data_IF_351830725970
#
_entry.id   IF_351830725970
#
_cell.length_a   1.000
_cell.length_b   1.000
_cell.length_c   1.000
_cell.angle_alpha   90.00
_cell.angle_beta   90.00
_cell.angle_gamma   90.00
#
_symmetry.space_group_name_H-M   'P 1'
#
loop_
_entity.id
_entity.type
_entity.pdbx_description
1 polymer ?
#
# COMPACT_ATOMS: atom_id res chain seq x y z
N UNK A 1 -46.28 -21.37 -1.14
CA UNK A 1 -45.47 -20.13 -0.90
C UNK A 1 -44.38 -20.76 -0.48
N UNK A 2 -42.80 -20.81 -1.15
CA UNK A 2 -41.61 -21.29 -0.97
C UNK A 2 -40.68 -20.23 -0.29
N UNK A 3 -40.45 -20.33 0.79
CA UNK A 3 -39.22 -19.22 1.89
C UNK A 3 -38.05 -19.06 0.75
N UNK A 4 -38.40 -18.12 0.44
CA UNK A 4 -36.85 -17.31 -0.41
C UNK A 4 -35.75 -17.00 0.88
N UNK A 5 -35.25 -18.46 1.09
CA UNK A 5 -33.78 -18.83 1.92
C UNK A 5 -32.77 -17.43 1.69
N UNK A 6 -32.83 -16.28 2.89
CA UNK A 6 -32.40 -15.08 2.15
C UNK A 6 -30.90 -15.54 2.44
N UNK A 7 -30.32 -15.56 1.23
CA UNK A 7 -28.54 -15.42 1.18
C UNK A 7 -28.49 -14.02 1.66
N UNK A 8 -27.23 -14.21 2.99
CA UNK A 8 -26.90 -13.53 3.64
C UNK A 8 -26.12 -12.19 3.05
N UNK A 9 -26.67 -11.30 2.80
CA UNK A 9 -25.67 -10.07 1.64
C UNK A 9 -24.37 -9.87 2.51
N UNK A 10 -23.49 -9.51 2.06
CA UNK A 10 -22.16 -9.55 2.46
C UNK A 10 -22.31 -7.78 3.42
N UNK A 11 -21.88 -7.83 4.32
CA UNK A 11 -21.44 -6.37 5.05
C UNK A 11 -21.18 -5.75 4.40
N UNK A 12 -21.61 -4.41 4.30
CA UNK A 12 -21.06 -3.25 3.45
C UNK A 12 -20.81 -1.99 4.56
N UNK A 13 -19.36 -1.62 4.28
CA UNK A 13 -19.51 -0.52 5.73
C UNK A 13 -20.08 0.60 5.38
N UNK A 14 -20.45 1.47 6.35
CA UNK A 14 -21.30 2.97 6.27
C UNK A 14 -20.53 3.78 5.83
N UNK A 15 -20.88 4.56 4.72
CA UNK A 15 -19.71 5.73 4.64
C UNK A 15 -19.82 7.07 5.09
N UNK A 16 -20.98 7.48 5.89
CA UNK A 16 -21.16 8.55 6.49
C UNK A 16 -22.03 8.00 7.97
N UNK A 17 -21.59 8.18 8.78
CA UNK A 17 -22.07 8.53 10.37
C UNK A 17 -22.58 9.05 10.50
N UNK A 18 -24.53 9.17 11.00
CA UNK A 18 -24.05 10.22 11.70
C UNK A 18 -23.94 10.81 12.66
N UNK A 19 -23.97 12.25 12.91
CA UNK A 19 -23.16 12.41 14.94
C UNK A 19 -23.77 12.23 15.81
N UNK A 20 -25.55 12.12 15.62
CA UNK A 20 -26.09 12.01 16.12
C UNK A 20 -25.42 10.59 17.00
N UNK A 21 -25.28 9.30 16.46
CA UNK A 21 -24.34 8.06 16.32
C UNK A 21 -23.39 8.33 17.77
N UNK A 22 -21.98 9.54 17.36
CA UNK A 22 -21.52 10.03 18.61
C UNK A 22 -22.28 10.20 19.91
N UNK A 23 -23.00 11.07 20.06
CA UNK A 23 -23.97 11.22 21.13
C UNK A 23 -24.29 9.95 21.82
N UNK A 24 -25.11 9.51 21.09
CA UNK A 24 -25.97 8.35 21.57
C UNK A 24 -25.23 6.84 21.57
N UNK A 25 -24.56 6.74 20.93
CA UNK A 25 -23.88 5.60 20.69
C UNK A 25 -23.11 5.41 22.14
N UNK A 26 -23.24 3.52 22.30
CA UNK A 26 -21.85 3.20 23.31
C UNK A 26 -20.76 2.31 22.23
N UNK A 27 -19.95 1.98 22.75
CA UNK A 27 -18.65 1.30 22.18
C UNK A 27 -19.35 -0.35 22.33
N UNK A 28 -18.81 -0.95 21.36
CA UNK A 28 -19.58 -2.27 21.69
C UNK A 28 -18.35 -3.20 22.51
N UNK A 29 -17.10 -3.13 22.44
CA UNK A 29 -16.71 -3.79 23.00
C UNK A 29 -16.62 -3.56 24.88
N UNK A 30 -16.77 -2.01 25.19
CA UNK A 30 -16.80 -2.06 26.95
C UNK A 30 -18.03 -0.98 27.37
N UNK A 31 -18.82 -0.75 26.58
CA UNK A 31 -20.00 0.09 27.08
C UNK A 31 -19.91 1.17 27.29
N UNK A 32 -18.97 2.02 26.82
CA UNK A 32 -18.84 3.71 27.16
C UNK A 32 -19.90 4.43 26.30
N UNK A 33 -20.20 5.52 26.16
CA UNK A 33 -20.68 6.25 25.98
C UNK A 33 -19.81 7.42 25.46
N UNK A 34 -20.25 8.39 24.13
CA UNK A 34 -19.46 9.17 23.93
C UNK A 34 -17.83 9.17 22.91
N UNK A 35 -18.43 8.21 21.69
CA UNK A 35 -17.47 7.94 20.62
C UNK A 35 -16.92 9.42 20.19
N UNK A 36 -15.78 9.07 19.56
CA UNK A 36 -15.37 10.20 18.43
C UNK A 36 -15.33 9.63 16.91
N UNK A 37 -16.14 10.09 15.81
CA UNK A 37 -16.31 9.63 14.70
C UNK A 37 -15.31 10.78 13.62
N UNK A 38 -14.69 10.15 12.92
CA UNK A 38 -13.67 10.39 12.10
C UNK A 38 -14.26 10.29 10.41
N UNK A 39 -14.22 11.66 9.89
CA UNK A 39 -14.19 11.72 8.48
C UNK A 39 -13.56 11.51 7.60
N UNK A 40 -13.11 10.72 6.42
CA UNK A 40 -12.41 10.22 5.55
C UNK A 40 -13.22 10.70 4.25
N UNK A 41 -11.95 11.28 2.99
CA UNK A 41 -13.00 11.18 1.56
C UNK A 41 -13.40 10.38 0.62
N UNK A 42 -12.18 9.45 1.02
CA UNK A 42 -12.17 8.43 -0.20
C UNK A 42 -12.49 6.97 0.78
N UNK A 43 -12.59 7.10 2.14
CA UNK A 43 -12.98 5.53 2.85
C UNK A 43 -14.38 6.03 3.65
N UNK A 44 -14.75 4.28 4.07
CA UNK A 44 -15.80 4.74 5.09
C UNK A 44 -15.45 5.20 6.30
N UNK A 45 -16.17 5.62 7.24
CA UNK A 45 -16.38 6.49 8.31
C UNK A 45 -15.89 5.56 9.68
N UNK A 46 -15.14 5.93 10.22
CA UNK A 46 -15.18 5.13 11.76
C UNK A 46 -15.68 5.68 12.88
N UNK A 47 -15.27 5.13 14.13
CA UNK A 47 -15.79 5.61 15.33
C UNK A 47 -14.59 5.01 15.76
N UNK A 48 -14.42 5.66 17.51
CA UNK A 48 -13.22 5.86 18.14
C UNK A 48 -13.69 5.58 19.50
N UNK A 49 -13.40 4.61 20.08
CA UNK A 49 -13.52 4.67 22.03
C UNK A 49 -12.73 5.30 22.44
N UNK A 50 -12.66 6.35 23.14
CA UNK A 50 -11.36 7.05 24.26
C UNK A 50 -11.30 6.25 25.32
N UNK A 51 -12.27 5.34 25.85
CA UNK A 51 -12.15 4.36 27.17
C UNK A 51 -11.14 3.05 26.63
N UNK A 52 -11.06 2.70 25.59
CA UNK A 52 -11.15 1.20 25.85
C UNK A 52 -9.70 1.18 24.37
N UNK A 53 -9.84 2.30 23.69
CA UNK A 53 -8.94 2.95 22.09
C UNK A 53 -9.08 1.94 21.47
N UNK A 54 -9.92 1.15 21.40
CA UNK A 54 -10.49 0.47 20.00
C UNK A 54 -11.45 1.34 18.83
N UNK A 55 -10.65 0.99 18.02
CA UNK A 55 -11.49 2.13 16.50
C UNK A 55 -12.33 0.85 15.36
N UNK A 56 -13.33 1.37 15.05
CA UNK A 56 -14.40 0.41 14.12
C UNK A 56 -15.42 1.17 13.70
N UNK A 57 -15.06 0.49 12.19
CA UNK A 57 -16.43 0.83 11.26
C UNK A 57 -17.60 -0.04 11.79
N UNK A 58 -18.91 0.59 11.22
CA UNK A 58 -20.36 -0.18 11.47
C UNK A 58 -20.80 0.00 10.19
N UNK A 59 -21.38 -1.32 9.50
CA UNK A 59 -22.13 -2.16 8.32
C UNK A 59 -23.50 -0.85 8.37
N UNK A 60 -24.16 -0.88 7.20
CA UNK A 60 -25.35 0.09 6.64
C UNK A 60 -26.10 -0.18 8.06
N UNK A 61 -26.59 -1.40 7.98
CA UNK A 61 -27.38 -1.89 8.84
C UNK A 61 -27.32 -1.31 10.50
N UNK A 62 -25.91 -1.65 11.02
CA UNK A 62 -25.55 -0.74 12.03
C UNK A 62 -25.47 -2.10 13.19
N UNK A 63 -26.20 -3.72 12.69
CA UNK A 63 -25.93 -4.77 13.04
C UNK A 63 -24.65 -5.32 13.77
N UNK A 64 -23.64 -4.90 12.72
CA UNK A 64 -22.41 -5.50 12.59
C UNK A 64 -21.50 -4.05 12.85
N UNK A 65 -20.07 -4.72 13.56
CA UNK A 65 -19.13 -4.11 13.39
C UNK A 65 -17.70 -4.55 13.05
N UNK A 66 -16.65 -4.09 12.62
CA UNK A 66 -15.25 -4.56 12.03
C UNK A 66 -14.29 -3.70 12.59
N UNK A 67 -13.31 -4.33 13.11
CA UNK A 67 -12.34 -3.31 13.80
C UNK A 67 -11.31 -2.97 13.12
N UNK A 68 -10.80 -1.54 13.23
CA UNK A 68 -9.92 -0.77 12.37
C UNK A 68 -8.30 -0.81 12.81
N UNK A 69 -8.73 -0.88 14.41
CA UNK A 69 -7.49 -0.71 15.26
C UNK A 69 -8.09 -1.14 16.62
N UNK A 70 -7.20 -2.41 17.14
CA UNK A 70 -7.10 -2.85 18.66
C UNK A 70 -5.62 -2.57 19.01
N UNK A 71 -6.37 -2.16 20.81
CA UNK A 71 -5.01 -1.77 21.68
C UNK A 71 -3.92 -2.98 21.65
N UNK A 72 -2.98 -2.96 22.28
CA UNK A 72 -2.21 -3.73 23.02
C UNK A 72 -2.82 -4.67 24.28
N UNK A 73 -3.62 -4.32 25.05
CA UNK A 73 -4.07 -4.69 25.62
C UNK A 73 -5.04 -5.80 25.16
N UNK A 74 -5.57 -5.79 24.39
CA UNK A 74 -6.39 -6.80 23.34
C UNK A 74 -5.64 -7.11 22.45
N UNK A 75 -4.16 -7.41 22.36
CA UNK A 75 -3.78 -7.94 21.11
C UNK A 75 -4.20 -9.56 20.97
N UNK A 76 -4.60 -10.38 22.18
CA UNK A 76 -5.04 -11.35 22.35
C UNK A 76 -6.19 -12.02 21.51
N UNK A 77 -6.87 -10.96 21.09
CA UNK A 77 -8.23 -11.25 19.98
C UNK A 77 -7.80 -10.50 19.09
N UNK A 78 -6.92 -10.05 18.38
CA UNK A 78 -6.22 -9.35 17.26
C UNK A 78 -7.03 -10.36 15.99
N UNK A 79 -5.84 -11.50 16.11
CA UNK A 79 -6.15 -12.44 15.48
C UNK A 79 -8.07 -13.19 14.78
N UNK A 80 -8.49 -13.04 15.68
CA UNK A 80 -9.97 -13.40 16.04
C UNK A 80 -10.66 -12.58 15.21
N UNK A 81 -10.69 -11.18 15.25
CA UNK A 81 -11.62 -9.87 15.65
C UNK A 81 -10.86 -8.75 14.12
N UNK A 82 -9.76 -8.55 14.08
CA UNK A 82 -9.28 -8.13 12.85
C UNK A 82 -10.07 -8.67 11.45
N UNK A 83 -10.25 -7.32 10.98
CA UNK A 83 -10.91 -7.48 9.46
C UNK A 83 -12.31 -8.16 9.59
N UNK A 84 -12.51 -8.65 10.47
CA UNK A 84 -13.78 -9.31 10.54
C UNK A 84 -15.01 -8.67 11.14
N UNK A 85 -16.60 -8.90 10.32
CA UNK A 85 -17.49 -8.51 10.43
C UNK A 85 -17.65 -9.20 11.80
N UNK A 86 -18.13 -8.55 13.07
CA UNK A 86 -19.20 -9.14 14.44
C UNK A 86 -19.78 -8.45 14.60
N UNK A 87 -20.83 -8.96 14.92
CA UNK A 87 -22.00 -8.71 15.73
C UNK A 87 -21.95 -8.21 17.35
N UNK A 88 -22.23 -6.35 17.06
CA UNK A 88 -22.06 -5.45 17.79
C UNK A 88 -22.36 -5.81 19.32
N UNK A 89 -23.67 -6.94 19.02
CA UNK A 89 -23.74 -7.27 21.09
C UNK A 89 -23.09 -8.04 21.10
N UNK A 90 -22.57 -8.92 20.69
CA UNK A 90 -21.54 -10.29 20.62
C UNK A 90 -20.00 -9.62 21.20
N UNK A 91 -19.55 -8.74 20.51
CA UNK A 91 -18.20 -8.10 20.68
C UNK A 91 -17.40 -8.51 22.08
N UNK A 92 -18.40 -7.64 22.62
CA UNK A 92 -17.47 -7.39 24.23
C UNK A 92 -17.79 -9.10 24.65
N UNK A 93 -18.80 -9.68 24.62
CA UNK A 93 -18.71 -11.43 24.94
C UNK A 93 -17.45 -12.12 24.51
N UNK A 94 -17.10 -11.78 23.09
CA UNK A 94 -15.54 -12.51 22.55
C UNK A 94 -14.94 -11.95 23.10
N UNK A 95 -14.49 -10.58 23.67
CA UNK A 95 -12.98 -10.24 24.18
C UNK A 95 -13.14 -10.86 25.34
N UNK A 96 -14.36 -11.16 26.03
CA UNK A 96 -14.57 -11.32 27.55
C UNK A 96 -14.22 -13.32 27.53
N UNK A 97 -14.90 -13.88 27.07
CA UNK A 97 -14.17 -15.28 26.75
C UNK A 97 -12.75 -15.40 26.34
N UNK A 98 -11.95 -14.62 26.03
CA UNK A 98 -11.00 -14.72 24.96
C UNK A 98 -9.67 -13.87 26.14
N UNK A 99 -10.15 -13.35 27.21
CA UNK A 99 -9.40 -12.91 28.07
C UNK A 99 -8.50 -13.93 28.53
N UNK A 100 -7.14 -13.69 28.46
CA UNK A 100 -6.28 -14.57 29.34
C UNK A 100 -7.09 -14.81 30.84
N UNK A 101 -7.04 -15.96 31.37
CA UNK A 101 -7.61 -16.01 32.53
C UNK A 101 -6.19 -15.63 33.64
N UNK A 102 -5.92 -14.52 33.96
CA UNK A 102 -5.30 -14.01 34.63
C UNK A 102 -4.61 -14.99 35.71
N UNK A 103 -3.66 -15.28 35.86
CA UNK A 103 -2.91 -16.66 36.71
C UNK A 103 -3.65 -16.46 37.88
N UNK A 104 -4.00 -16.75 38.93
CA UNK A 104 -4.83 -16.54 40.24
C UNK A 104 -3.68 -16.10 41.45
N UNK A 105 -3.37 -15.04 41.00
CA UNK A 105 -2.93 -13.95 42.84
C UNK A 105 -2.53 -14.80 43.46
N UNK A 106 -1.13 -15.03 43.57
CA UNK A 106 0.07 -15.10 44.74
C UNK A 106 0.04 -13.59 45.19
N UNK A 107 0.30 -13.46 46.16
CA UNK A 107 0.13 -11.86 46.99
C UNK A 107 1.01 -11.07 46.61
N UNK A 108 0.83 -10.14 46.58
CA UNK A 108 1.52 -8.92 46.62
C UNK A 108 2.74 -8.44 46.95
N UNK A 109 3.80 -8.98 46.60
CA UNK A 109 5.52 -8.37 46.14
C UNK A 109 5.63 -8.74 45.22
N UNK A 110 6.69 -7.55 44.78
CA UNK A 110 7.36 -7.49 42.95
C UNK A 110 6.48 -7.30 41.89
N UNK A 111 6.33 -6.01 42.36
CA UNK A 111 6.39 -5.12 40.75
C UNK A 111 7.53 -5.75 39.91
N UNK A 112 7.27 -6.26 39.05
CA UNK A 112 8.64 -7.26 38.24
C UNK A 112 8.84 -6.20 36.86
N UNK A 113 9.66 -5.81 36.68
CA UNK A 113 10.28 -4.80 36.19
C UNK A 113 10.24 -5.71 34.89
N UNK A 114 9.90 -5.36 33.77
CA UNK A 114 10.07 -5.66 32.21
C UNK A 114 11.62 -5.25 32.07
N UNK A 115 11.95 -5.57 31.55
CA UNK A 115 13.39 -6.28 30.97
C UNK A 115 13.59 -5.01 30.11
N UNK A 116 14.34 -3.96 30.77
CA UNK A 116 14.72 -2.75 29.87
C UNK A 116 14.47 -2.92 27.82
N UNK A 117 15.17 -4.05 27.52
CA UNK A 117 14.86 -4.71 26.21
C UNK A 117 13.72 -5.24 25.55
N UNK A 118 12.74 -5.52 26.69
CA UNK A 118 11.62 -5.81 26.35
C UNK A 118 10.23 -4.83 26.03
N UNK A 119 10.56 -3.75 26.35
CA UNK A 119 9.88 -2.27 26.33
C UNK A 119 10.54 -1.56 25.42
N UNK A 120 11.60 -1.61 24.88
CA UNK A 120 12.45 -1.55 23.86
C UNK A 120 12.30 -1.66 22.67
N UNK A 121 12.06 -3.08 22.67
CA UNK A 121 11.30 -4.01 21.62
C UNK A 121 10.19 -3.59 20.84
N UNK A 122 9.20 -3.70 22.08
CA UNK A 122 8.34 -3.03 21.68
C UNK A 122 8.30 -1.65 20.97
N UNK A 123 8.29 -0.84 21.58
CA UNK A 123 8.89 0.08 20.48
C UNK A 123 9.19 0.33 19.65
N UNK A 124 10.12 -0.66 19.03
CA UNK A 124 10.58 -0.61 17.91
C UNK A 124 9.86 -1.52 16.78
N UNK A 125 8.74 -2.52 17.21
CA UNK A 125 7.82 -3.18 16.65
C UNK A 125 6.77 -1.99 16.21
N UNK A 126 6.34 -1.02 17.07
CA UNK A 126 5.33 -0.15 16.83
C UNK A 126 5.80 1.07 16.01
N UNK A 127 7.02 1.38 16.34
CA UNK A 127 7.83 2.37 14.65
C UNK A 127 7.97 1.91 13.65
N UNK A 128 8.12 0.31 13.55
CA UNK A 128 8.14 -0.81 12.14
C UNK A 128 6.74 -0.81 11.58
N UNK A 129 6.09 -0.75 12.43
CA UNK A 129 4.55 -1.11 12.01
C UNK A 129 3.90 0.01 11.31
N UNK A 130 4.86 1.41 11.86
CA UNK A 130 4.50 3.03 11.44
C UNK A 130 4.68 3.47 10.12
N UNK A 131 6.16 1.84 9.27
CA UNK A 131 6.63 1.86 8.39
C UNK A 131 7.91 3.22 8.67
N UNK A 132 8.30 3.45 9.31
CA UNK A 132 9.51 3.62 9.81
C UNK A 132 10.58 2.39 9.13
N UNK A 133 11.79 3.14 8.67
CA UNK A 133 12.98 2.23 8.05
C UNK A 133 13.96 1.61 9.08
N UNK A 134 14.61 0.39 9.43
CA UNK A 134 15.70 0.53 10.20
C UNK A 134 17.02 0.91 10.81
N UNK A 135 17.05 1.81 10.07
CA UNK A 135 18.32 2.90 10.71
C UNK A 135 17.24 3.88 11.28
N UNK A 136 15.61 4.14 10.87
CA UNK A 136 15.76 5.28 11.73
C UNK A 136 14.86 4.79 13.16
N UNK A 137 14.63 3.70 12.86
CA UNK A 137 14.35 3.02 14.08
C UNK A 137 15.75 2.80 15.50
N UNK A 138 16.76 2.32 14.67
CA UNK A 138 18.00 2.16 15.35
C UNK A 138 18.54 3.38 15.77
N UNK A 139 18.53 4.80 15.20
CA UNK A 139 18.96 6.06 16.00
C UNK A 139 18.00 6.31 17.20
N UNK A 140 16.45 6.37 16.92
CA UNK A 140 15.79 6.46 18.25
C UNK A 140 15.70 5.10 19.38
N UNK A 141 16.31 4.39 19.08
CA UNK A 141 16.77 3.27 20.34
C UNK A 141 17.80 3.60 20.67
N UNK A 142 18.83 4.00 20.10
CA UNK A 142 20.21 5.10 20.93
C UNK A 142 19.96 6.05 21.08
N UNK A 143 18.94 7.19 20.61
CA UNK A 143 19.17 8.13 21.48
C UNK A 143 17.94 7.98 22.87
N UNK A 144 17.41 6.88 22.71
CA UNK A 144 16.23 6.49 24.59
C UNK A 144 17.70 5.94 25.14
N UNK A 145 18.76 5.61 25.09
CA UNK A 145 19.94 5.28 25.84
C UNK A 145 20.16 3.83 26.09
N UNK A 146 19.46 3.38 24.69
CA UNK A 146 19.86 1.48 24.27
C UNK A 146 21.66 1.54 23.99
N UNK A 147 22.10 0.50 24.71
CA UNK A 147 23.61 0.79 23.68
C UNK A 147 23.73 -0.48 22.69
N UNK A 148 24.65 -0.36 21.67
CA UNK A 148 24.68 -0.78 20.84
C UNK A 148 24.08 -2.19 20.43
N UNK A 149 24.49 -3.05 21.29
CA UNK A 149 24.46 -4.50 21.42
C UNK A 149 23.04 -4.76 21.58
N UNK A 150 22.15 -4.18 22.51
CA UNK A 150 20.72 -3.86 22.56
C UNK A 150 20.07 -4.03 21.19
N UNK A 151 20.55 -2.67 20.78
CA UNK A 151 19.88 -2.13 19.86
C UNK A 151 20.53 -3.57 18.49
N UNK A 152 21.29 -4.01 18.33
CA UNK A 152 21.67 -5.13 17.44
C UNK A 152 20.76 -6.69 17.40
N UNK A 153 20.42 -6.11 18.84
CA UNK A 153 19.48 -7.52 18.92
C UNK A 153 17.99 -7.28 19.19
N UNK A 154 17.89 -6.40 19.02
CA UNK A 154 16.32 -5.83 18.48
C UNK A 154 16.46 -5.72 17.42
N UNK A 155 17.23 -4.79 16.19
CA UNK A 155 17.24 -5.60 14.81
C UNK A 155 17.57 -6.33 14.40
N UNK A 156 18.06 -7.52 14.72
CA UNK A 156 17.95 -8.63 14.28
C UNK A 156 16.56 -9.43 14.63
N UNK A 157 15.55 -8.92 15.12
CA UNK A 157 14.40 -9.86 15.82
C UNK A 157 13.37 -9.00 15.08
N UNK A 158 13.58 -7.87 14.99
CA UNK A 158 12.83 -7.03 13.64
C UNK A 158 12.95 -7.54 12.51
N UNK A 159 13.76 -8.16 11.92
CA UNK A 159 14.45 -8.66 10.67
C UNK A 159 13.66 -9.54 10.17
N UNK A 160 13.58 -10.46 10.82
CA UNK A 160 12.96 -12.02 11.32
C UNK A 160 11.72 -11.81 11.49
N UNK A 161 10.95 -10.65 12.00
CA UNK A 161 9.51 -10.38 11.92
C UNK A 161 9.44 -9.59 10.13
N UNK A 162 9.99 -8.90 9.74
CA UNK A 162 10.00 -8.41 7.96
C UNK A 162 9.96 -9.64 7.03
N UNK A 163 10.76 -10.70 7.61
CA UNK A 163 10.98 -11.61 6.75
C UNK A 163 9.59 -12.87 6.57
N UNK A 164 9.60 -13.17 7.70
CA UNK A 164 8.20 -13.74 8.25
C UNK A 164 7.18 -13.10 7.32
N UNK A 165 6.56 -11.91 7.79
CA UNK A 165 5.52 -11.21 7.12
C UNK A 165 5.68 -11.12 5.11
N UNK A 166 6.45 -11.28 4.91
CA UNK A 166 7.05 -11.04 3.51
C UNK A 166 6.89 -12.57 2.89
N UNK A 167 7.14 -13.44 3.76
CA UNK A 167 6.54 -15.20 3.05
C UNK A 167 5.68 -15.07 3.32
N UNK A 168 4.42 -14.84 4.31
CA UNK A 168 3.15 -14.92 4.50
C UNK A 168 2.41 -14.68 3.87
N UNK A 169 2.74 -13.17 3.59
CA UNK A 169 1.94 -12.41 2.03
C UNK A 169 2.37 -12.65 0.95
N UNK A 170 3.53 -13.35 0.50
CA UNK A 170 3.96 -14.44 -0.86
C UNK A 170 3.12 -15.85 -0.79
N UNK A 171 2.85 -16.62 0.68
CA UNK A 171 2.15 -17.85 0.42
C UNK A 171 0.73 -17.14 -0.11
N UNK A 172 -0.05 -15.87 0.40
CA UNK A 172 -1.72 -15.42 0.05
C UNK A 172 -1.05 -15.45 -0.87
N UNK A 173 -0.66 -14.73 -1.87
CA UNK A 173 -0.70 -14.59 -3.03
C UNK A 173 -0.58 -15.35 -4.14
N UNK A 174 0.25 -16.26 -3.58
CA UNK A 174 0.40 -17.75 -4.79
C UNK A 174 -0.83 -18.47 -4.63
N UNK A 175 -1.37 -18.26 -3.49
CA UNK A 175 -3.03 -19.16 -3.47
C UNK A 175 -4.39 -18.44 -3.91
N UNK A 176 -3.84 -17.11 -4.12
CA UNK A 176 -5.24 -16.24 -4.88
C UNK A 176 -4.70 -15.93 -6.72
N UNK A 177 -3.55 -16.00 -6.62
CA UNK A 177 -2.88 -16.13 -8.76
C UNK A 177 -3.17 -17.52 -8.55
N UNK A 178 -2.95 -18.93 -7.71
CA UNK A 178 -3.37 -20.14 -8.94
C UNK A 178 -4.91 -20.50 -8.59
N UNK A 179 -5.68 -19.49 -8.06
CA UNK A 179 -7.18 -19.77 -7.97
C UNK A 179 -7.66 -18.44 -9.33
N UNK A 180 -7.04 -17.59 -9.46
CA UNK A 180 -7.26 -16.79 -10.40
C UNK A 180 -7.07 -17.24 -11.72
N UNK A 181 -5.94 -18.11 -12.06
CA UNK A 181 -5.26 -18.67 -13.37
C UNK A 181 -6.03 -20.01 -13.27
N UNK A 182 -6.81 -21.02 -12.72
CA UNK A 182 -7.56 -21.65 -12.93
C UNK A 182 -8.85 -21.11 -13.18
N UNK A 183 -9.58 -19.63 -12.98
CA UNK A 183 -10.41 -19.44 -13.84
C UNK A 183 -10.35 -19.52 -14.87
N UNK A 184 -9.36 -18.58 -15.27
CA UNK A 184 -8.98 -18.55 -16.25
C UNK A 184 -8.63 -19.09 -17.23
N UNK A 185 -8.21 -20.28 -17.16
CA UNK A 185 -8.27 -21.29 -17.92
C UNK A 185 -9.09 -21.92 -17.88
N UNK A 186 -10.23 -22.40 -17.16
CA UNK A 186 -11.40 -22.45 -17.59
C UNK A 186 -12.26 -21.92 -18.70
N UNK A 187 -12.23 -20.25 -18.19
CA UNK A 187 -12.95 -19.86 -18.97
C UNK A 187 -12.48 -19.46 -20.85
N UNK A 188 -10.92 -19.90 -20.66
CA UNK A 188 -10.66 -19.67 -22.08
C UNK A 188 -10.60 -21.17 -22.58
N UNK A 189 -10.62 -22.76 -22.02
CA UNK A 189 -11.25 -23.65 -21.98
C UNK A 189 -12.70 -23.75 -22.76
N UNK A 190 -13.33 -22.65 -22.44
CA UNK A 190 -14.74 -23.12 -22.31
C UNK A 190 -15.58 -21.86 -23.91
N UNK A 191 -14.66 -21.21 -24.04
CA UNK A 191 -14.15 -19.61 -25.10
C UNK A 191 -13.49 -20.54 -26.36
N UNK A 192 -12.36 -21.66 -26.18
CA UNK A 192 -11.87 -22.15 -27.13
C UNK A 192 -12.91 -22.82 -27.84
N UNK A 193 -13.69 -23.87 -26.81
CA UNK A 193 -14.79 -25.15 -27.67
C UNK A 193 -15.84 -24.30 -27.92
N UNK A 194 -16.29 -22.99 -28.08
CA UNK A 194 -16.83 -22.66 -28.81
C UNK A 194 -17.03 -21.89 -30.10
N UNK A 195 -15.43 -21.12 -30.39
CA UNK A 195 -15.39 -20.45 -31.24
C UNK A 195 -13.99 -20.69 -31.69
N UNK A 196 -14.79 -21.76 -33.01
CA UNK A 196 -13.91 -22.25 -34.37
C UNK A 196 -13.51 -21.09 -35.03
N UNK A 197 -12.13 -20.91 -34.53
CA UNK A 197 -11.32 -19.82 -36.10
C UNK A 197 -10.58 -18.95 -34.56
N UNK A 198 -9.20 -19.29 -34.47
CA UNK A 198 -8.27 -17.81 -34.18
C UNK A 198 -7.54 -17.68 -35.78
N UNK A 199 -7.46 -16.60 -35.73
CA UNK A 199 -5.97 -15.88 -36.14
C UNK A 199 -5.73 -14.64 -35.38
N UNK A 200 -4.30 -14.62 -34.97
CA UNK A 200 -3.34 -13.26 -35.15
C UNK A 200 -2.30 -13.71 -33.99
N UNK A 201 -1.10 -13.76 -34.57
CA UNK A 201 0.22 -13.52 -33.50
C UNK A 201 0.24 -12.23 -33.48
N UNK A 202 0.54 -12.31 -31.46
CA UNK A 202 1.34 -10.90 -31.23
C UNK A 202 2.52 -11.64 -30.70
N UNK A 203 3.87 -10.85 -30.99
CA UNK A 203 5.09 -10.92 -31.41
C UNK A 203 4.77 -10.31 -29.81
N UNK A 204 5.55 -10.52 -28.92
CA UNK A 204 6.30 -9.83 -28.00
C UNK A 204 7.65 -9.82 -28.14
N UNK A 205 7.87 -7.83 -28.01
CA UNK A 205 8.70 -7.76 -28.14
C UNK A 205 9.95 -7.51 -26.50
N UNK A 206 10.77 -7.94 -26.56
CA UNK A 206 11.33 -7.89 -25.10
C UNK A 206 12.29 -6.47 -24.88
N UNK A 207 12.11 -5.58 -24.10
CA UNK A 207 12.73 -5.00 -23.79
C UNK A 207 14.14 -5.21 -23.30
N UNK A 208 15.07 -5.14 -24.43
CA UNK A 208 16.64 -5.07 -23.13
C UNK A 208 16.97 -4.07 -22.43
N UNK A 209 17.72 -4.74 -21.19
CA UNK A 209 18.21 -3.86 -20.22
C UNK A 209 19.67 -3.66 -20.93
N UNK A 210 19.82 -1.82 -20.42
CA UNK A 210 20.71 -0.93 -21.22
C UNK A 210 21.95 -1.00 -19.84
N UNK A 211 22.88 -1.50 -20.91
CA UNK A 211 24.55 -1.63 -20.06
C UNK A 211 24.65 -0.12 -19.53
N UNK A 212 24.99 0.07 -17.71
CA UNK A 212 25.40 1.04 -17.21
C UNK A 212 26.85 1.41 -18.06
N UNK A 213 26.63 2.65 -19.03
CA UNK A 213 27.92 4.13 -19.18
C UNK A 213 27.84 5.22 -18.45
N UNK A 214 28.96 4.87 -17.33
CA UNK A 214 29.38 5.67 -16.52
C UNK A 214 29.15 5.91 -15.62
N UNK A 215 29.89 5.19 -14.04
CA UNK A 215 29.36 5.60 -13.14
C UNK A 215 29.63 6.90 -12.22
N UNK A 216 29.84 8.17 -13.03
CA UNK A 216 30.12 9.04 -12.58
C UNK A 216 28.86 10.41 -12.87
N UNK A 217 27.78 10.02 -13.58
CA UNK A 217 26.85 10.95 -14.42
C UNK A 217 25.28 10.75 -14.00
N UNK A 218 24.84 11.74 -13.27
CA UNK A 218 23.48 10.99 -12.93
C UNK A 218 22.11 11.18 -14.30
N UNK A 219 22.02 9.63 -14.06
CA UNK A 219 21.15 9.07 -15.18
C UNK A 219 19.85 9.12 -14.70
N UNK A 220 18.87 9.34 -15.58
CA UNK A 220 17.71 9.57 -15.60
C UNK A 220 17.08 8.55 -14.44
N UNK A 221 17.84 7.42 -14.40
CA UNK A 221 17.02 6.44 -13.87
C UNK A 221 17.57 6.92 -12.38
N UNK A 222 18.77 7.09 -12.07
CA UNK A 222 18.89 7.45 -10.91
C UNK A 222 18.17 8.94 -9.97
N UNK A 223 17.71 9.91 -10.73
CA UNK A 223 16.68 11.19 -10.76
C UNK A 223 15.38 10.35 -10.51
N UNK A 224 14.51 9.28 -11.25
CA UNK A 224 13.59 8.43 -10.90
C UNK A 224 13.79 8.15 -9.68
N UNK A 225 14.67 7.58 -8.87
CA UNK A 225 14.97 6.54 -8.00
C UNK A 225 14.61 7.54 -6.54
N UNK A 226 15.01 9.04 -6.65
CA UNK A 226 14.68 10.05 -5.75
C UNK A 226 13.78 10.57 -5.68
N UNK A 227 12.74 10.44 -6.76
CA UNK A 227 11.55 10.55 -6.44
C UNK A 227 10.29 9.51 -5.67
N UNK A 228 10.80 8.15 -5.46
CA UNK A 228 9.83 7.69 -5.05
C UNK A 228 10.00 7.70 -2.98
N UNK A 229 9.37 8.30 -2.56
CA UNK A 229 9.36 8.21 -0.76
C UNK A 229 9.79 6.77 -0.23
N UNK A 230 10.60 6.90 0.59
CA UNK A 230 11.10 5.63 1.30
C UNK A 230 10.26 5.26 1.65
N UNK A 231 9.16 4.13 1.30
CA UNK A 231 8.11 3.38 2.15
C UNK A 231 6.69 3.83 1.12
N UNK A 232 6.81 4.47 0.37
CA UNK A 232 5.56 4.67 -0.40
C UNK A 232 5.23 3.66 -1.89
N UNK A 233 4.61 2.38 -1.29
CA UNK A 233 4.24 1.11 -2.81
C UNK A 233 2.88 1.99 -2.93
N UNK A 234 2.71 3.25 -4.00
CA UNK A 234 1.24 3.24 -4.17
C UNK A 234 0.70 1.83 -4.62
N UNK A 235 -0.74 1.90 -4.49
CA UNK A 235 -1.64 0.52 -4.77
C UNK A 235 -1.97 0.14 -6.60
N UNK A 236 -0.44 0.30 -7.23
CA UNK A 236 0.10 0.33 -8.63
C UNK A 236 -0.22 -1.00 -8.88
N UNK A 237 -0.77 -2.27 -8.16
CA UNK A 237 -0.80 -3.42 -8.88
C UNK A 237 -1.75 -4.30 -9.79
N UNK A 238 -2.90 -2.81 -9.41
CA UNK A 238 -3.98 -2.87 -10.66
C UNK A 238 -3.50 -2.31 -12.08
N UNK A 239 -2.49 -1.60 -11.83
CA UNK A 239 -2.05 -0.84 -12.85
C UNK A 239 -1.26 -1.66 -14.26
N UNK A 240 -1.97 -1.80 -15.53
CA UNK A 240 -1.29 -2.24 -16.54
C UNK A 240 0.19 -1.96 -16.64
N UNK A 241 1.42 -2.89 -16.87
CA UNK A 241 2.83 -2.15 -17.33
C UNK A 241 3.12 -1.05 -18.24
N UNK A 242 3.80 -0.20 -17.97
CA UNK A 242 4.06 0.44 -19.57
C UNK A 242 4.35 -0.23 -20.44
N UNK A 243 4.12 0.28 -21.87
CA UNK A 243 4.46 -0.77 -23.16
C UNK A 243 5.41 0.61 -23.91
N UNK A 244 6.45 0.17 -24.72
CA UNK A 244 6.97 0.80 -25.48
C UNK A 244 7.16 0.57 -26.91
N UNK A 245 6.78 2.15 -27.77
CA UNK A 245 6.91 2.05 -29.06
C UNK A 245 7.71 2.64 -29.30
N UNK A 246 8.72 2.52 -30.13
CA UNK A 246 10.09 2.98 -30.62
C UNK A 246 9.67 3.64 -31.96
N UNK A 247 10.55 4.18 -32.59
CA UNK A 247 9.98 5.24 -33.83
C UNK A 247 8.79 5.99 -33.70
N UNK A 248 7.87 5.86 -32.51
CA UNK A 248 6.91 6.51 -32.51
C UNK A 248 6.60 7.91 -31.33
N UNK A 249 7.78 8.65 -31.72
CA UNK A 249 7.71 9.65 -30.84
C UNK A 249 7.44 11.31 -31.93
N UNK A 250 7.66 12.25 -31.23
CA UNK A 250 7.69 13.23 -32.00
C UNK A 250 9.15 13.84 -32.82
N UNK A 251 9.78 14.39 -33.73
CA UNK A 251 10.89 14.71 -33.84
C UNK A 251 11.58 15.86 -33.33
N UNK A 252 12.65 15.68 -33.27
CA UNK A 252 13.43 16.75 -32.32
C UNK A 252 12.96 17.99 -31.91
N UNK A 253 12.80 18.45 -31.10
CA UNK A 253 12.17 19.56 -30.41
C UNK A 253 13.28 20.12 -29.43
N UNK A 254 12.66 21.22 -29.05
CA UNK A 254 13.60 22.45 -28.08
C UNK A 254 13.04 21.87 -26.81
N UNK A 255 13.98 21.81 -25.90
CA UNK A 255 13.19 21.46 -24.64
C UNK A 255 11.68 22.09 -23.84
N UNK A 256 10.80 22.07 -23.09
CA UNK A 256 9.77 22.87 -22.95
C UNK A 256 9.85 23.72 -21.46
N UNK A 257 9.66 24.95 -21.70
CA UNK A 257 10.29 26.03 -20.83
C UNK A 257 8.81 25.94 -19.47
N UNK A 258 7.43 25.48 -19.71
CA UNK A 258 6.86 25.53 -18.80
C UNK A 258 5.85 24.40 -19.16
N UNK A 259 5.04 24.04 -17.97
CA UNK A 259 4.31 22.78 -17.62
C UNK A 259 3.07 22.58 -18.88
N UNK A 260 2.93 23.62 -19.21
CA UNK A 260 1.74 23.70 -20.69
C UNK A 260 2.53 23.09 -21.73
N UNK A 261 3.52 23.84 -22.15
CA UNK A 261 4.16 23.27 -22.82
C UNK A 261 4.66 22.08 -22.93
N UNK A 262 5.10 21.31 -21.95
CA UNK A 262 5.47 20.03 -21.85
C UNK A 262 4.49 19.25 -21.83
N UNK A 263 3.32 19.18 -21.33
CA UNK A 263 2.14 18.61 -21.38
C UNK A 263 1.77 18.23 -23.53
N UNK A 264 1.78 19.76 -23.94
CA UNK A 264 1.69 19.87 -25.47
C UNK A 264 2.52 18.91 -26.05
N UNK A 265 4.16 18.77 -25.71
CA UNK A 265 5.02 17.90 -26.45
C UNK A 265 5.19 16.70 -25.61
N UNK A 266 4.98 16.25 -24.93
CA UNK A 266 5.32 15.08 -24.04
C UNK A 266 3.41 14.19 -23.93
N UNK A 267 2.56 15.44 -23.83
CA UNK A 267 0.81 14.18 -23.43
C UNK A 267 1.08 14.94 -21.95
N UNK A 268 -0.75 14.62 -21.37
CA UNK A 268 -1.04 14.72 -20.29
C UNK A 268 -1.55 15.93 -19.90
N UNK A 269 -1.96 16.18 -19.02
CA UNK A 269 -2.22 17.12 -18.47
C UNK A 269 -0.82 18.11 -17.28
N UNK A 270 -1.29 19.56 -17.58
CA UNK A 270 -0.32 20.33 -17.68
C UNK A 270 0.32 20.59 -16.05
N UNK A 271 -0.87 19.87 -15.15
CA UNK A 271 -0.85 19.63 -13.44
C UNK A 271 0.26 18.77 -13.08
N UNK A 272 0.72 17.75 -13.76
CA UNK A 272 1.12 16.54 -13.67
C UNK A 272 2.44 17.06 -14.07
N UNK A 273 3.29 18.05 -14.49
CA UNK A 273 4.63 18.18 -14.60
C UNK A 273 5.33 19.08 -14.12
N UNK A 274 6.54 19.01 -13.42
CA UNK A 274 6.90 19.60 -12.72
C UNK A 274 8.49 19.56 -13.24
N UNK A 275 9.04 20.81 -13.14
CA UNK A 275 10.30 21.14 -13.78
C UNK A 275 11.25 21.21 -12.81
N UNK A 276 12.49 20.44 -13.01
CA UNK A 276 13.85 20.55 -12.18
C UNK A 276 14.87 20.86 -12.43
N UNK A 277 15.49 22.38 -11.96
CA UNK A 277 16.49 23.39 -12.95
C UNK A 277 17.89 23.36 -12.26
N UNK A 278 17.75 22.48 -11.21
CA UNK A 278 19.15 22.88 -10.09
C UNK A 278 19.90 21.65 -10.14
N UNK A 279 19.95 20.42 -10.78
CA UNK A 279 20.93 19.44 -10.88
C UNK A 279 20.43 18.85 -12.41
N UNK A 280 19.64 18.27 -13.12
CA UNK A 280 19.46 18.52 -14.31
C UNK A 280 18.68 18.89 -14.86
N UNK A 281 18.85 19.62 -15.57
CA UNK A 281 17.20 20.36 -16.59
C UNK A 281 16.44 19.07 -17.00
N UNK A 282 15.15 18.48 -15.74
CA UNK A 282 14.69 17.81 -16.66
C UNK A 282 13.30 17.69 -16.01
N UNK A 283 12.07 17.19 -16.77
CA UNK A 283 10.45 17.63 -16.24
C UNK A 283 10.47 16.10 -15.63
N UNK A 284 9.58 16.15 -15.01
CA UNK A 284 8.76 14.99 -14.26
C UNK A 284 7.86 14.91 -14.11
N UNK A 285 7.15 13.60 -13.61
CA UNK A 285 5.79 13.31 -13.93
C UNK A 285 5.06 12.43 -12.62
N UNK A 286 4.25 12.95 -11.95
CA UNK A 286 3.61 11.42 -11.01
C UNK A 286 2.26 11.93 -10.90
N UNK A 287 1.81 10.44 -10.92
CA UNK A 287 0.33 10.03 -11.36
C UNK A 287 -0.37 9.09 -11.02
N UNK A 288 -0.70 9.38 -9.94
CA UNK A 288 -1.25 8.59 -8.93
C UNK A 288 -2.37 7.49 -9.19
N UNK A 289 -3.17 7.97 -9.97
CA UNK A 289 -5.28 8.35 -10.74
C UNK A 289 -4.97 7.24 -11.60
N UNK A 290 -4.77 7.67 -12.98
CA UNK A 290 -5.15 7.40 -14.28
C UNK A 290 -3.22 6.71 -14.84
N UNK A 291 -2.78 5.61 -15.04
CA UNK A 291 -2.16 6.31 -16.11
C UNK A 291 -1.99 6.51 -17.65
N UNK A 292 -0.71 7.06 -18.31
CA UNK A 292 -0.82 8.06 -19.33
C UNK A 292 -0.31 7.72 -20.44
N UNK A 293 -0.19 7.98 -21.66
CA UNK A 293 0.63 7.78 -22.66
C UNK A 293 1.19 8.87 -22.72
N UNK A 294 3.16 8.69 -22.90
CA UNK A 294 4.40 10.32 -22.71
C UNK A 294 4.81 9.42 -24.32
N UNK A 295 4.79 10.70 -24.59
CA UNK A 295 5.48 11.19 -25.83
C UNK A 295 6.90 11.59 -25.69
N UNK A 296 7.87 11.08 -26.11
CA UNK A 296 9.55 10.68 -26.29
C UNK A 296 10.17 11.62 -27.09
N UNK A 297 10.39 13.12 -27.46
CA UNK A 297 10.83 13.61 -28.76
C UNK A 297 12.34 13.17 -29.09
N UNK A 298 12.64 13.24 -30.35
CA UNK A 298 14.32 12.52 -30.76
C UNK A 298 14.85 13.51 -30.23
N UNK A 299 16.51 12.81 -29.75
CA UNK A 299 17.24 13.58 -28.55
C UNK A 299 17.10 14.09 -27.13
N UNK A 300 15.73 13.17 -26.62
CA UNK A 300 15.67 13.04 -25.42
C UNK A 300 15.52 11.87 -24.70
N UNK A 301 15.73 11.85 -24.06
CA UNK A 301 15.71 10.00 -22.83
C UNK A 301 14.66 10.19 -21.43
N UNK A 302 14.11 9.37 -21.65
CA UNK A 302 12.68 8.85 -20.15
C UNK A 302 13.30 8.04 -19.89
N UNK A 303 13.53 8.26 -18.62
CA UNK A 303 13.46 7.38 -17.44
C UNK A 303 11.77 6.99 -16.92
N UNK A 304 11.65 5.97 -16.66
CA UNK A 304 10.00 5.62 -16.05
C UNK A 304 9.95 4.28 -15.20
N UNK A 305 8.93 4.38 -14.11
CA UNK A 305 8.84 2.92 -14.09
C UNK A 305 7.80 2.20 -13.90
N UNK A 306 8.20 0.52 -14.49
CA UNK A 306 7.47 -0.78 -14.71
C UNK A 306 6.24 -0.69 -13.50
N UNK A 307 5.48 -0.28 -13.46
CA UNK A 307 3.92 -0.15 -12.65
C UNK A 307 3.92 -1.88 -11.49
N UNK A 308 4.04 -2.94 -12.27
CA UNK A 308 4.07 -3.89 -10.93
C UNK A 308 5.70 -4.35 -10.14
N UNK A 309 6.53 -4.34 -11.46
CA UNK A 309 7.74 -4.60 -10.71
C UNK A 309 8.93 -3.26 -9.85
N UNK A 310 8.08 -2.11 -10.52
CA UNK A 310 9.38 -1.17 -10.07
C UNK A 310 10.44 -1.26 -10.46
N UNK A 311 10.93 -1.76 -11.49
CA UNK A 311 12.01 -1.73 -12.21
C UNK A 311 12.23 -0.14 -12.72
N UNK A 312 13.27 0.49 -12.64
CA UNK A 312 13.52 1.47 -13.27
C UNK A 312 13.81 0.92 -14.92
N UNK A 313 13.57 1.61 -15.75
CA UNK A 313 13.52 1.58 -17.38
C UNK A 313 13.87 2.95 -17.78
N UNK A 314 14.06 2.97 -19.00
CA UNK A 314 15.06 3.96 -19.86
C UNK A 314 14.55 4.18 -21.41
N UNK A 315 14.52 4.71 -22.24
CA UNK A 315 14.35 4.74 -23.72
C UNK A 315 14.79 6.16 -23.74
N UNK A 316 15.54 6.43 -25.10
CA UNK A 316 15.89 7.23 -25.77
C UNK A 316 14.73 7.68 -26.89
N UNK A 317 14.40 8.68 -27.55
CA UNK A 317 13.12 9.30 -28.39
C UNK A 317 13.88 9.52 -30.11
N UNK A 318 13.17 8.78 -31.02
CA UNK A 318 11.64 9.50 -30.73
C UNK A 318 11.24 7.91 -30.33
N UNK A 319 10.33 8.11 -29.39
CA UNK A 319 9.51 7.15 -29.13
C UNK A 319 7.68 7.23 -28.05
N UNK A 320 6.96 6.37 -27.95
CA UNK A 320 5.74 6.45 -27.35
C UNK A 320 5.86 5.29 -26.33
N UNK A 321 5.26 6.17 -25.33
CA UNK A 321 5.56 5.15 -23.71
C UNK A 321 4.08 4.81 -23.69
N UNK A 322 3.37 3.97 -23.45
CA UNK A 322 1.71 3.86 -22.95
C UNK A 322 2.26 3.48 -21.26
N UNK A 323 0.69 3.90 -20.56
CA UNK A 323 0.31 3.03 -19.37
C UNK A 323 1.69 3.71 -17.92
N UNK A 324 1.73 4.48 -18.27
CA UNK A 324 3.26 5.33 -17.21
C UNK A 324 2.29 6.07 -16.42
N UNK A 325 2.88 6.23 -14.76
CA UNK A 325 2.60 7.13 -14.10
C UNK A 325 3.74 7.58 -13.25
N UNK A 326 4.90 7.01 -13.25
CA UNK A 326 5.93 7.85 -13.51
C UNK A 326 6.87 7.65 -14.06
N UNK A 327 7.48 9.28 -14.17
CA UNK A 327 8.81 9.70 -15.18
C UNK A 327 9.29 10.52 -14.86
N UNK A 328 10.28 10.38 -15.50
CA UNK A 328 11.38 11.70 -15.65
C UNK A 328 11.73 11.73 -17.35
N UNK A 329 12.36 12.70 -17.64
CA UNK A 329 12.50 13.12 -19.09
C UNK A 329 13.64 14.15 -18.98
N UNK A 330 15.03 13.75 -19.15
CA UNK A 330 15.77 14.76 -19.71
C UNK A 330 15.93 14.80 -21.16
N UNK A 331 16.25 16.30 -21.51
CA UNK A 331 16.48 17.06 -22.71
C UNK A 331 17.90 17.23 -22.44
N UNK A 332 18.09 16.43 -23.94
CA UNK A 332 19.97 17.05 -24.29
C UNK A 332 20.11 17.79 -25.11
#
# INVERSE_FOLDING_TARGET
MQNQENKPSIPMPRREIPESWVKNGRCPACGAANLKLTHLSDVPDYLSCSKCGISFEVENGGRYVRLKHVPDELEFVDEILRNRWVESSKLAGIIARHRPVAEEKKAPDQLSAASPTDDAWKRALRMYQLGNNPRTIQTMLIQSGLNQEQVDVILARLKRVAEDETQQQNKKFWIVAGISLFVLVLLTGMWLATSGKVPVLFGTVTATPVPTQDPNQPSAVTMLMKLIPAGAQPNLSNLPDPTVETGKGPAKAACPGTPESAARLFGGDPSLWYRDVDEIPSWQMTNSGTAISVKVPAGMTAAYLANRSFKALSIRGPATIYNVNFLVITCD
#
